data_IF_985907215476
#
_entry.id   IF_985907215476
#
_cell.length_a   1.000
_cell.length_b   1.000
_cell.length_c   1.000
_cell.angle_alpha   90.00
_cell.angle_beta   90.00
_cell.angle_gamma   90.00
#
_symmetry.space_group_name_H-M   'P 1'
#
loop_
_entity.id
_entity.type
_entity.pdbx_description
1 polymer ?
#
# COMPACT_ATOMS: atom_id res chain seq x y z
N UNK A 1 -13.24 -3.69 -16.78
CA UNK A 1 -11.78 -3.67 -16.11
C UNK A 1 -12.36 -3.79 -14.51
N UNK A 2 -10.86 -3.35 -13.63
CA UNK A 2 -11.86 -4.24 -12.54
C UNK A 2 -12.30 -2.83 -11.56
N UNK A 3 -12.27 -1.58 -11.67
CA UNK A 3 -13.02 -0.40 -11.52
C UNK A 3 -14.43 -0.49 -11.41
N UNK A 4 -14.69 -0.97 -13.14
CA UNK A 4 -15.94 -0.57 -13.67
C UNK A 4 -16.44 -2.15 -12.93
N UNK A 5 -15.99 -3.27 -12.89
CA UNK A 5 -16.73 -4.26 -12.13
C UNK A 5 -16.80 -3.72 -10.45
N UNK A 6 -15.98 -3.28 -9.57
CA UNK A 6 -15.85 -2.82 -8.19
C UNK A 6 -16.92 -1.46 -8.41
N UNK A 7 -17.94 -1.44 -9.42
CA UNK A 7 -18.46 0.20 -9.11
C UNK A 7 -17.02 1.07 -8.48
N UNK A 8 -16.18 1.60 -8.35
CA UNK A 8 -15.26 2.38 -7.87
C UNK A 8 -15.02 3.62 -8.80
N UNK A 9 -15.38 4.61 -8.06
CA UNK A 9 -14.80 6.17 -8.74
C UNK A 9 -13.78 6.35 -8.62
N UNK A 10 -12.61 7.08 -9.42
CA UNK A 10 -11.36 7.63 -9.41
C UNK A 10 -11.02 8.07 -7.75
N UNK A 11 -10.36 8.22 -7.74
CA UNK A 11 -9.81 8.53 -6.60
C UNK A 11 -10.52 8.86 -5.48
N UNK A 12 -11.61 7.74 -5.19
CA UNK A 12 -12.72 7.71 -4.30
C UNK A 12 -12.43 6.81 -3.25
N UNK A 13 -11.35 5.88 -3.31
CA UNK A 13 -11.60 4.68 -2.57
C UNK A 13 -10.01 4.90 -2.33
N UNK A 14 -9.69 3.89 -0.70
CA UNK A 14 -8.34 3.64 -0.54
C UNK A 14 -8.24 1.84 -0.68
N UNK A 15 -6.53 2.13 -1.22
CA UNK A 15 -6.56 0.79 -1.61
C UNK A 15 -5.58 0.25 -0.35
N UNK A 16 -6.30 -1.32 0.36
CA UNK A 16 -5.21 -1.74 1.54
C UNK A 16 -4.49 -2.85 1.00
N UNK A 17 -3.66 -3.42 1.73
CA UNK A 17 -3.25 -5.30 1.51
C UNK A 17 -2.22 -5.20 2.68
N UNK A 18 -2.84 -6.38 3.50
CA UNK A 18 -2.16 -6.86 4.56
C UNK A 18 -1.63 -8.50 4.40
N UNK A 19 -0.38 -8.90 4.54
CA UNK A 19 -0.72 -9.99 4.27
C UNK A 19 0.96 -10.48 5.01
N UNK A 20 2.07 -9.48 5.67
CA UNK A 20 2.91 -9.67 6.19
C UNK A 20 3.04 -10.88 7.50
N UNK A 21 3.98 -11.35 7.39
CA UNK A 21 4.07 -12.47 9.32
C UNK A 21 4.03 -11.89 9.94
N UNK A 22 5.36 -10.31 10.10
CA UNK A 22 4.68 -9.78 11.98
C UNK A 22 3.28 -9.40 11.82
N UNK A 23 2.52 -8.89 10.74
CA UNK A 23 1.42 -8.92 11.18
C UNK A 23 0.35 -10.13 11.60
N UNK A 24 0.38 -11.37 11.17
CA UNK A 24 -0.58 -12.20 10.54
C UNK A 24 -0.36 -12.92 11.92
N UNK A 25 0.54 -13.18 12.31
CA UNK A 25 1.07 -13.96 13.33
C UNK A 25 0.90 -13.12 15.01
N UNK A 26 0.66 -11.87 15.18
CA UNK A 26 0.19 -11.23 16.13
C UNK A 26 -1.02 -10.67 16.08
N UNK A 27 -2.09 -11.45 17.09
CA UNK A 27 -3.71 -11.05 16.36
C UNK A 27 -3.92 -9.33 16.45
N UNK A 28 -3.12 -9.06 17.95
CA UNK A 28 -3.45 -7.61 18.53
C UNK A 28 -3.63 -6.92 17.91
N UNK A 29 -2.12 -7.20 16.72
CA UNK A 29 -1.30 -5.96 15.91
C UNK A 29 -2.81 -6.20 14.52
N UNK A 30 -2.96 -7.49 14.05
CA UNK A 30 -3.69 -7.68 13.27
C UNK A 30 -5.18 -7.11 13.43
N UNK A 31 -5.82 -7.22 14.36
CA UNK A 31 -6.98 -6.71 15.19
C UNK A 31 -6.96 -5.02 15.08
N UNK A 32 -5.82 -4.96 15.46
CA UNK A 32 -5.67 -2.71 15.46
C UNK A 32 -5.47 -2.20 13.63
N UNK A 33 -4.84 -3.01 13.14
CA UNK A 33 -5.09 -2.81 11.88
C UNK A 33 -6.00 -2.38 11.13
N UNK A 34 -7.22 -3.90 11.46
CA UNK A 34 -8.54 -4.12 10.43
C UNK A 34 -9.65 -3.07 11.13
N UNK A 35 -9.58 -2.54 12.21
CA UNK A 35 -10.55 -1.91 13.71
C UNK A 35 -9.90 -0.29 12.86
N UNK A 36 -8.86 0.25 12.24
CA UNK A 36 -8.20 1.46 11.53
C UNK A 36 -8.66 1.47 10.13
N UNK A 37 -8.42 0.32 9.62
CA UNK A 37 -9.41 0.05 8.42
C UNK A 37 -11.17 0.19 7.83
N UNK A 38 -11.23 -0.48 8.77
CA UNK A 38 -12.99 -0.22 9.21
C UNK A 38 -13.46 1.16 9.67
N UNK A 39 -12.79 1.89 10.41
CA UNK A 39 -13.26 3.00 10.73
C UNK A 39 -12.77 4.16 9.48
N UNK A 40 -11.80 3.91 8.82
CA UNK A 40 -11.92 4.42 7.76
C UNK A 40 -12.84 4.52 6.36
N UNK A 41 -13.39 2.75 6.43
CA UNK A 41 -14.34 2.26 5.80
C UNK A 41 -15.72 3.09 5.65
N UNK A 42 -15.80 3.99 6.89
CA UNK A 42 -17.21 4.72 7.53
C UNK A 42 -17.00 6.09 6.31
N UNK A 43 -15.59 6.49 6.15
CA UNK A 43 -15.58 7.83 5.69
C UNK A 43 -15.59 8.00 3.83
N UNK A 44 -14.64 6.24 3.59
CA UNK A 44 -13.85 6.55 2.26
C UNK A 44 -13.93 4.28 2.06
N UNK A 45 -14.48 4.58 0.83
CA UNK A 45 -14.21 2.90 0.55
C UNK A 45 -13.01 2.42 0.60
N UNK A 46 -12.82 0.88 1.82
CA UNK A 46 -11.45 0.39 1.75
C UNK A 46 -11.66 -0.70 0.77
N UNK A 47 -10.97 -0.96 -0.04
CA UNK A 47 -10.83 -2.31 -0.89
C UNK A 47 -9.48 -3.12 -0.69
N UNK A 48 -9.74 -4.09 -0.34
CA UNK A 48 -8.40 -5.10 -0.13
C UNK A 48 -8.39 -6.51 -0.61
N UNK A 49 -7.78 -6.41 -1.39
CA UNK A 49 -7.35 -8.05 -2.02
C UNK A 49 -6.92 -8.99 -1.25
N UNK A 50 -7.80 -9.87 -0.56
CA UNK A 50 -7.72 -10.68 0.91
C UNK A 50 -6.94 -11.80 0.27
N UNK A 51 -5.60 -11.75 0.80
CA UNK A 51 -4.41 -12.63 0.85
C UNK A 51 -5.08 -14.00 1.78
N UNK A 52 -4.51 -15.26 1.12
CA UNK A 52 -5.02 -16.25 1.75
C UNK A 52 -4.18 -16.43 3.04
N UNK A 53 -3.30 -16.15 3.66
CA UNK A 53 -2.65 -16.02 4.99
C UNK A 53 -3.70 -15.37 5.67
N UNK A 54 -4.25 -14.23 5.43
CA UNK A 54 -4.62 -13.06 6.29
C UNK A 54 -6.40 -13.48 6.57
N UNK A 55 -6.93 -14.09 5.69
CA UNK A 55 -8.46 -14.76 5.20
C UNK A 55 -8.26 -15.78 6.64
N UNK A 56 -7.07 -16.67 6.32
CA UNK A 56 -7.35 -17.89 7.76
C UNK A 56 -6.85 -17.81 9.01
N UNK A 57 -6.52 -16.50 9.12
CA UNK A 57 -6.21 -15.91 10.28
C UNK A 57 -7.76 -15.35 11.03
N UNK A 58 -7.88 -14.42 10.12
CA UNK A 58 -9.79 -13.92 10.04
C UNK A 58 -10.46 -15.13 10.81
N UNK A 59 -10.54 -16.12 9.56
CA UNK A 59 -11.55 -17.14 9.92
C UNK A 59 -11.03 -18.00 11.21
N UNK A 60 -9.83 -18.37 11.48
CA UNK A 60 -9.87 -18.57 12.72
C UNK A 60 -10.42 -18.36 13.93
N UNK A 61 -9.84 -16.81 13.91
CA UNK A 61 -10.19 -16.00 15.27
C UNK A 61 -11.52 -15.60 15.53
N UNK A 62 -12.71 -15.84 14.41
CA UNK A 62 -14.05 -15.02 14.11
C UNK A 62 -14.32 -13.88 13.45
N UNK A 63 -13.12 -13.14 13.04
CA UNK A 63 -13.22 -11.84 12.91
C UNK A 63 -13.69 -11.33 11.73
N UNK A 64 -14.45 -10.64 11.71
CA UNK A 64 -15.14 -9.86 10.56
C UNK A 64 -15.43 -8.09 10.57
N UNK A 65 -15.47 -8.05 9.37
CA UNK A 65 -14.98 -6.37 9.54
C UNK A 65 -15.76 -5.55 8.20
N UNK A 66 -16.11 -4.60 8.51
CA UNK A 66 -16.93 -3.93 7.40
C UNK A 66 -16.49 -3.20 6.11
N UNK A 67 -15.79 -4.00 5.99
CA UNK A 67 -14.07 -3.46 4.44
C UNK A 67 -15.04 -4.42 2.92
N UNK A 68 -14.52 -3.41 2.24
CA UNK A 68 -14.90 -4.22 0.96
C UNK A 68 -13.54 -5.59 0.53
N UNK A 69 -14.15 -6.76 0.94
CA UNK A 69 -12.73 -7.51 0.66
C UNK A 69 -13.17 -8.06 -0.91
N UNK A 70 -12.06 -8.28 -1.53
CA UNK A 70 -11.94 -8.96 -2.85
C UNK A 70 -11.64 -10.01 -3.17
N UNK A 71 -11.34 -10.85 -3.75
CA UNK A 71 -10.51 -12.27 -4.34
C UNK A 71 -8.83 -11.41 -4.60
N UNK A 72 -7.64 -12.48 -4.02
CA UNK A 72 -6.31 -12.00 -4.97
C UNK A 72 -6.59 -11.57 -6.38
N UNK A 73 -5.88 -10.90 -6.86
CA UNK A 73 -5.86 -10.34 -8.25
C UNK A 73 -4.40 -10.27 -8.77
N UNK A 74 -4.71 -10.25 -10.06
CA UNK A 74 -3.64 -10.03 -10.80
C UNK A 74 -2.87 -8.84 -11.16
N UNK A 75 -1.69 -8.66 -11.24
CA UNK A 75 -0.49 -7.39 -11.36
C UNK A 75 -1.86 -6.32 -12.32
N UNK A 76 -2.00 -6.47 -13.37
CA UNK A 76 -3.31 -5.15 -14.13
C UNK A 76 -3.98 -4.88 -13.29
N UNK A 77 -4.40 -5.43 -12.61
CA UNK A 77 -5.86 -5.31 -11.64
C UNK A 77 -5.50 -4.60 -10.76
N UNK A 78 -4.28 -4.72 -10.32
CA UNK A 78 -3.28 -4.24 -8.83
C UNK A 78 -3.38 -2.81 -9.23
N UNK A 79 -2.59 -2.81 -10.74
CA UNK A 79 -1.80 -1.29 -10.87
C UNK A 79 -3.05 0.05 -11.23
N UNK A 80 -4.33 -1.25 -12.23
CA UNK A 80 -5.29 0.00 -12.19
C UNK A 80 -6.14 0.20 -10.97
N UNK A 81 -5.99 -0.79 -9.90
CA UNK A 81 -6.57 -0.23 -8.54
C UNK A 81 -5.84 0.92 -8.12
N UNK A 82 -3.97 0.62 -8.45
CA UNK A 82 -3.43 1.67 -7.36
C UNK A 82 -3.67 3.12 -8.36
N UNK A 83 -3.12 2.86 -9.53
CA UNK A 83 -3.57 4.15 -10.10
C UNK A 83 -4.66 5.48 -9.85
N UNK A 84 -5.78 4.40 -9.38
CA UNK A 84 -7.16 4.84 -9.57
C UNK A 84 -7.51 5.47 -7.85
N UNK A 85 -6.71 4.80 -6.85
CA UNK A 85 -7.57 5.02 -5.52
C UNK A 85 -6.79 6.71 -5.16
N UNK A 86 -7.45 7.15 -3.72
CA UNK A 86 -6.89 8.07 -3.17
C UNK A 86 -5.22 8.13 -2.29
N UNK A 87 -5.61 6.91 -1.87
CA UNK A 87 -4.50 6.28 -1.11
C UNK A 87 -4.13 5.12 -0.96
N UNK A 88 -2.90 4.66 -0.38
CA UNK A 88 -2.30 3.14 -0.18
C UNK A 88 -2.25 2.65 1.64
N UNK A 89 -2.76 2.26 2.13
CA UNK A 89 -2.60 1.48 3.46
C UNK A 89 -1.91 0.09 3.45
N UNK A 90 -0.48 0.08 3.48
CA UNK A 90 -0.12 -1.48 2.96
C UNK A 90 0.81 -1.81 4.27
N UNK A 91 1.33 -3.40 4.27
CA UNK A 91 2.47 -4.22 4.92
C UNK A 91 3.62 -4.21 3.65
N UNK A 92 2.84 -4.13 2.12
CA UNK A 92 3.71 -4.69 0.99
C UNK A 92 5.33 -3.53 1.07
N UNK A 93 6.36 -4.27 0.91
CA UNK A 93 7.28 -3.16 0.15
C UNK A 93 7.36 -2.95 -1.18
N UNK A 94 6.82 -3.73 -1.92
CA UNK A 94 6.93 -3.35 -3.36
C UNK A 94 5.87 -2.37 -3.42
N UNK A 95 4.42 -2.20 -2.70
CA UNK A 95 3.53 -1.61 -3.04
C UNK A 95 3.63 -0.19 -2.70
N UNK A 96 4.65 0.29 -1.51
CA UNK A 96 5.16 1.27 -1.04
C UNK A 96 5.98 2.00 -2.29
N UNK A 97 6.41 1.58 -2.90
CA UNK A 97 7.77 1.97 -3.91
C UNK A 97 6.58 2.59 -5.23
N UNK A 98 5.58 1.89 -5.94
CA UNK A 98 4.68 1.57 -6.46
C UNK A 98 3.97 2.50 -6.57
N UNK A 99 3.04 2.59 -4.77
CA UNK A 99 2.22 3.87 -4.76
C UNK A 99 2.78 5.17 -4.58
N UNK A 100 4.12 5.54 -5.03
CA UNK A 100 4.91 6.86 -4.94
C UNK A 100 5.28 6.97 -7.36
N UNK A 101 5.22 6.06 -7.57
CA UNK A 101 5.01 6.22 -9.00
C UNK A 101 3.76 6.32 -9.67
N UNK A 102 2.83 6.05 -8.96
CA UNK A 102 1.50 6.22 -9.02
C UNK A 102 1.13 7.40 -8.41
N UNK A 103 1.73 8.42 -7.97
CA UNK A 103 1.24 9.41 -6.84
C UNK A 103 0.42 9.75 -6.10
N UNK A 104 0.50 8.21 -5.10
CA UNK A 104 -0.74 8.10 -4.49
C UNK A 104 0.47 7.98 -3.37
N UNK A 105 0.05 8.85 -1.89
CA UNK A 105 0.39 8.72 -0.60
C UNK A 105 0.18 7.01 0.33
N UNK A 106 1.22 6.70 0.94
CA UNK A 106 1.36 5.80 1.54
C UNK A 106 1.25 5.41 2.91
N UNK A 107 0.41 5.05 3.91
CA UNK A 107 0.69 4.34 5.17
C UNK A 107 0.92 2.98 5.39
N UNK A 108 1.94 3.33 5.91
CA UNK A 108 2.72 1.56 6.39
C UNK A 108 2.59 1.54 7.34
N UNK A 109 1.86 -0.59 7.40
CA UNK A 109 1.54 -1.13 8.44
C UNK A 109 2.39 -1.60 8.82
N UNK A 110 3.60 -1.24 9.18
CA UNK A 110 4.73 -2.04 9.71
C UNK A 110 5.53 -0.95 10.74
N UNK A 111 6.59 -1.48 11.17
CA UNK A 111 6.96 -1.05 12.61
C UNK A 111 8.36 -0.13 11.94
N UNK A 112 8.73 -0.65 10.46
CA UNK A 112 10.17 0.40 9.82
C UNK A 112 9.91 -0.14 8.04
N UNK A 113 10.94 0.33 7.09
CA UNK A 113 10.54 0.14 5.84
C UNK A 113 11.57 0.38 5.03
N UNK A 114 12.11 -0.36 4.05
CA UNK A 114 13.28 -0.09 3.61
C UNK A 114 13.69 0.95 2.43
N UNK A 115 12.52 2.05 2.19
CA UNK A 115 12.40 3.20 1.76
C UNK A 115 12.03 4.23 2.29
N UNK A 116 13.10 4.51 3.02
CA UNK A 116 13.45 5.84 4.21
C UNK A 116 12.77 7.24 3.29
N UNK A 117 13.62 7.31 2.11
CA UNK A 117 13.33 8.61 1.03
C UNK A 117 11.90 8.77 0.65
N UNK A 118 11.12 7.72 1.53
CA UNK A 118 9.34 7.66 0.75
C UNK A 118 9.17 8.48 2.11
N UNK A 119 9.55 8.51 3.41
CA UNK A 119 8.93 8.80 4.46
C UNK A 119 9.66 10.08 4.43
N UNK A 120 11.13 10.50 4.31
CA UNK A 120 11.88 11.98 4.52
C UNK A 120 11.18 13.26 3.79
N UNK A 121 10.12 12.53 2.55
CA UNK A 121 10.06 13.48 1.54
C UNK A 121 8.48 13.75 2.26
N UNK A 122 8.11 12.66 3.10
CA UNK A 122 6.20 13.29 3.54
C UNK A 122 5.37 12.36 2.41
N UNK A 123 5.68 11.34 1.36
CA UNK A 123 5.37 10.56 0.80
C UNK A 123 4.46 9.37 1.25
N UNK A 124 5.13 9.08 2.17
CA UNK A 124 4.37 7.95 2.97
C UNK A 124 4.78 8.47 4.42
N UNK A 125 4.22 7.25 5.70
CA UNK A 125 4.17 7.48 6.68
C UNK A 125 4.18 5.95 7.93
N UNK A 126 5.58 5.65 8.81
CA UNK A 126 5.38 4.32 9.14
C UNK A 126 4.40 4.51 10.57
N UNK A 127 3.51 3.65 10.72
CA UNK A 127 2.14 3.84 11.50
C UNK A 127 2.61 2.63 12.40
N UNK A 128 2.94 1.61 12.42
CA UNK A 128 3.33 0.14 12.74
C UNK A 128 1.69 -0.34 12.97
N UNK A 129 1.15 -1.07 13.88
CA UNK A 129 -0.34 -1.26 13.51
C UNK A 129 -0.98 -0.13 14.58
N UNK A 130 -1.13 0.86 14.92
CA UNK A 130 -1.75 1.36 15.47
C UNK A 130 -2.94 2.10 14.90
N UNK A 131 -3.93 1.59 14.85
CA UNK A 131 -5.38 2.12 14.76
C UNK A 131 -5.72 3.82 14.41
N UNK A 132 -4.99 4.35 15.44
CA UNK A 132 -5.17 6.36 15.82
C UNK A 132 -4.02 6.78 15.08
N UNK A 133 -2.72 6.30 14.84
CA UNK A 133 -1.41 6.81 13.90
C UNK A 133 -2.15 6.51 12.42
N UNK A 134 -3.06 5.19 12.29
CA UNK A 134 -3.49 5.30 10.69
C UNK A 134 -4.47 6.36 10.57
N UNK A 135 -5.53 6.72 11.54
CA UNK A 135 -6.34 7.88 11.10
C UNK A 135 -5.94 8.89 11.30
N UNK A 136 -5.17 9.20 11.99
CA UNK A 136 -4.08 10.95 11.88
C UNK A 136 -3.74 10.63 10.35
N UNK A 137 -2.91 9.91 9.85
CA UNK A 137 -2.03 9.59 8.99
C UNK A 137 -3.15 9.41 7.86
N UNK A 138 -4.12 9.14 7.49
CA UNK A 138 -5.30 9.12 6.88
C UNK A 138 -5.64 10.50 6.72
N UNK A 139 -6.11 11.73 7.99
CA UNK A 139 -6.74 12.77 7.99
C UNK A 139 -5.85 13.69 7.21
N UNK A 140 -4.35 13.81 7.69
CA UNK A 140 -2.99 14.55 6.98
C UNK A 140 -3.36 14.52 5.49
N UNK A 141 -3.32 13.27 5.16
CA UNK A 141 -2.91 12.88 3.82
C UNK A 141 -4.09 13.26 3.10
N UNK A 142 -5.28 13.34 3.33
CA UNK A 142 -6.59 14.34 2.46
C UNK A 142 -6.08 15.78 2.31
N UNK A 143 -4.58 16.20 3.38
CA UNK A 143 -5.24 17.69 3.27
C UNK A 143 -3.80 17.76 2.45
N UNK A 144 -2.90 17.01 2.33
CA UNK A 144 -1.52 16.94 1.63
C UNK A 144 -1.72 17.81 0.39
N UNK A 145 -0.85 18.81 -0.13
CA UNK A 145 -0.42 19.19 -1.23
C UNK A 145 1.18 18.62 -1.55
N UNK A 146 1.32 17.48 -1.06
CA UNK A 146 3.13 17.27 -1.91
C UNK A 146 3.38 16.96 -2.65
N UNK A 147 4.60 17.34 -3.52
CA UNK A 147 4.65 17.29 -4.65
C UNK A 147 5.11 16.24 -5.63
N UNK A 148 4.57 15.25 -5.88
CA UNK A 148 5.22 13.92 -6.53
C UNK A 148 6.38 14.26 -7.80
N UNK A 149 6.28 15.38 -8.43
CA UNK A 149 7.62 15.44 -9.12
C UNK A 149 8.68 15.33 -9.17
N UNK A 150 8.84 15.02 -7.67
CA UNK A 150 10.51 15.23 -7.37
C UNK A 150 10.90 13.92 -7.49
N UNK A 151 12.06 13.55 -8.24
CA UNK A 151 12.40 12.20 -8.99
C UNK A 151 13.33 11.18 -7.96
N UNK A 152 12.96 10.43 -6.72
CA UNK A 152 13.95 9.71 -6.60
C UNK A 152 14.46 8.17 -6.72
N UNK A 153 13.90 8.22 -7.91
CA UNK A 153 14.67 6.65 -8.50
C UNK A 153 15.30 6.68 -9.68
N UNK A 154 15.76 7.91 -10.46
CA UNK A 154 15.61 7.90 -11.81
C UNK A 154 15.15 7.42 -12.77
N UNK A 155 15.57 7.57 -13.91
CA UNK A 155 14.73 6.86 -15.52
C UNK A 155 15.67 5.71 -16.11
N UNK A 156 15.21 5.34 -16.93
CA UNK A 156 16.14 4.18 -17.89
C UNK A 156 16.70 3.28 -17.09
N UNK A 157 16.59 3.15 -15.88
CA UNK A 157 17.66 2.24 -14.66
C UNK A 157 17.68 0.62 -15.58
N UNK A 158 17.48 0.18 -15.66
CA UNK A 158 17.20 -1.36 -16.97
C UNK A 158 18.09 -0.89 -17.90
N UNK A 159 18.40 -0.07 -18.84
CA UNK A 159 19.37 0.30 -19.94
C UNK A 159 20.71 0.78 -19.20
N UNK A 160 20.89 1.59 -18.39
CA UNK A 160 21.85 1.63 -17.42
C UNK A 160 22.79 0.66 -16.68
N UNK A 161 22.09 -0.32 -16.25
CA UNK A 161 22.39 -1.70 -15.72
C UNK A 161 22.94 -2.37 -17.05
N UNK A 162 22.21 -2.41 -18.02
CA UNK A 162 22.86 -3.42 -18.94
C UNK A 162 24.07 -2.95 -19.65
N UNK A 163 24.21 -1.11 -20.05
CA UNK A 163 25.09 -0.72 -19.74
C UNK A 163 26.24 -0.82 -19.18
N UNK A 164 26.38 -0.65 -18.15
CA UNK A 164 27.50 -1.15 -16.87
C UNK A 164 28.06 -2.42 -17.03
N UNK A 165 26.80 -3.38 -17.31
CA UNK A 165 27.24 -4.84 -17.15
C UNK A 165 27.92 -4.84 -18.59
N UNK A 166 27.75 -4.86 -19.59
CA UNK A 166 28.60 -4.84 -20.81
C UNK A 166 30.14 -4.32 -20.39
N UNK A 167 30.00 -2.70 -19.99
CA UNK A 167 31.50 -2.21 -19.93
C UNK A 167 32.78 -3.14 -19.11
N UNK A 168 31.88 -3.48 -18.32
CA UNK A 168 32.53 -4.57 -17.47
C UNK A 168 33.24 -5.68 -17.64
N UNK A 169 32.31 -6.15 -18.69
CA UNK A 169 32.88 -7.30 -19.46
C UNK A 169 33.41 -7.03 -20.59
N UNK A 170 33.77 -5.77 -21.47
CA UNK A 170 35.00 -5.52 -22.22
C UNK A 170 35.87 -5.03 -22.03
N UNK A 171 35.95 -4.67 -20.63
CA UNK A 171 37.20 -4.04 -19.45
C UNK A 171 38.42 -5.48 -19.02
N UNK A 172 37.68 -6.35 -19.47
CA UNK A 172 38.40 -8.04 -19.10
C UNK A 172 39.28 -8.49 -20.60
#
# INVERSE_FOLDING_TARGET
>A
TIINTLNLENNNFVLATIHRQENTEDIEKLKSIFEGLEEISKTKKVVLPLHPRTKSVLEKHNLSYNITFIDPIGYFDMLELLKNCNLVITDSGGLQKEAYFNQKHCIITRDETEWIELVSNGFASIIGSSKEKMKTAFNNYQKSKVDFSKNLYGNNVGENIHNEIIKLLEEK
#
